data_IF_942176914538
#
_entry.id   IF_942176914538
#
_cell.length_a   1.000
_cell.length_b   1.000
_cell.length_c   1.000
_cell.angle_alpha   90.00
_cell.angle_beta   90.00
_cell.angle_gamma   90.00
#
_symmetry.space_group_name_H-M   'P 1'
#
loop_
_entity.id
_entity.type
_entity.pdbx_description
1 polymer ?
#
# COMPACT_ATOMS: atom_id res chain seq x y z
N UNK A 1 -7.52 -42.34 -2.27
CA UNK A 1 -6.99 -41.39 -1.76
C UNK A 1 -5.98 -40.46 -2.39
N UNK A 2 -6.99 -39.69 -3.13
CA UNK A 2 -5.95 -38.96 -4.71
C UNK A 2 -5.16 -37.89 -3.84
N UNK A 3 -4.03 -37.72 -4.31
CA UNK A 3 -2.97 -37.12 -3.44
C UNK A 3 -3.00 -35.17 -4.12
N UNK A 4 -3.66 -34.40 -3.39
CA UNK A 4 -3.22 -33.19 -3.59
C UNK A 4 -2.20 -32.56 -4.29
N UNK A 5 -1.54 -32.65 -5.00
CA UNK A 5 -0.15 -32.25 -5.14
C UNK A 5 -0.43 -30.76 -4.92
N UNK A 6 0.40 -30.27 -3.52
CA UNK A 6 0.37 -29.00 -3.12
C UNK A 6 0.78 -27.96 -4.14
N UNK A 7 0.02 -27.11 -5.08
CA UNK A 7 -0.10 -26.50 -5.62
C UNK A 7 1.13 -25.12 -5.34
N UNK A 8 2.12 -24.83 -5.80
CA UNK A 8 3.30 -24.25 -4.85
C UNK A 8 2.56 -22.84 -5.82
N UNK A 9 2.72 -21.99 -4.30
CA UNK A 9 2.11 -20.53 -4.84
C UNK A 9 2.97 -19.62 -5.30
N UNK A 10 2.52 -19.02 -6.42
CA UNK A 10 3.39 -18.20 -7.23
C UNK A 10 3.31 -16.87 -6.19
N UNK A 11 5.01 -16.80 -6.00
CA UNK A 11 5.28 -15.24 -5.75
C UNK A 11 5.73 -14.39 -6.66
N UNK A 12 5.30 -13.23 -6.79
CA UNK A 12 4.92 -11.82 -7.75
C UNK A 12 6.12 -11.52 -7.11
N UNK A 13 6.20 -10.43 -6.18
CA UNK A 13 7.24 -9.46 -5.63
C UNK A 13 8.02 -9.62 -4.95
N UNK A 14 8.90 -9.63 -4.71
CA UNK A 14 9.68 -9.48 -3.05
C UNK A 14 9.50 -7.59 -3.07
N UNK A 15 9.55 -7.98 -1.71
CA UNK A 15 9.21 -6.46 -0.65
C UNK A 15 9.93 -6.55 0.06
N UNK A 16 10.45 -4.78 0.20
CA UNK A 16 11.38 -4.35 1.27
C UNK A 16 10.48 -3.21 1.99
N UNK A 17 10.20 -3.50 3.19
CA UNK A 17 10.02 -2.12 3.26
C UNK A 17 10.21 -1.00 4.41
N UNK A 18 10.72 -0.08 4.59
CA UNK A 18 11.49 1.24 4.86
C UNK A 18 10.69 2.20 5.87
N UNK A 19 10.18 2.30 7.15
CA UNK A 19 10.05 3.45 8.14
C UNK A 19 11.01 5.08 7.56
N UNK A 20 9.86 5.56 7.78
CA UNK A 20 10.15 6.87 6.90
C UNK A 20 9.85 8.39 8.19
N UNK A 21 11.00 8.89 9.14
CA UNK A 21 9.95 10.66 9.09
C UNK A 21 9.15 11.61 8.29
N UNK A 22 8.38 11.98 9.13
CA UNK A 22 7.59 12.98 8.36
C UNK A 22 8.28 13.89 7.66
N UNK A 23 9.46 14.77 8.02
CA UNK A 23 10.08 15.34 7.57
C UNK A 23 11.53 15.02 6.37
N UNK A 24 11.50 13.16 6.35
CA UNK A 24 12.27 12.76 5.67
C UNK A 24 11.29 12.41 3.97
N UNK A 25 10.17 12.28 4.08
CA UNK A 25 9.53 12.00 2.59
C UNK A 25 10.06 12.97 1.71
N UNK A 26 10.23 12.10 0.15
CA UNK A 26 10.60 12.72 -1.15
C UNK A 26 10.25 13.70 -1.32
N UNK A 27 10.96 15.00 -1.44
CA UNK A 27 9.58 16.21 -2.35
C UNK A 27 9.21 15.53 -3.48
N UNK A 28 9.65 14.61 -4.42
CA UNK A 28 8.72 14.52 -5.15
C UNK A 28 6.96 13.77 -4.70
N UNK A 29 7.40 13.32 -3.76
CA UNK A 29 6.15 12.40 -3.02
C UNK A 29 4.89 13.40 -2.52
N UNK A 30 5.89 14.31 -1.88
CA UNK A 30 5.71 15.38 -1.41
C UNK A 30 4.23 15.73 -2.47
N UNK A 31 4.98 16.51 -3.77
CA UNK A 31 4.47 17.22 -4.52
C UNK A 31 3.19 16.10 -5.02
N UNK A 32 3.36 15.21 -5.61
CA UNK A 32 2.25 14.42 -5.89
C UNK A 32 0.86 14.18 -5.00
N UNK A 33 1.53 14.23 -3.44
CA UNK A 33 0.29 13.83 -2.31
C UNK A 33 -0.26 15.43 -2.12
N UNK A 34 0.59 16.74 -2.52
CA UNK A 34 0.11 17.72 -2.55
C UNK A 34 -1.35 18.26 -3.48
N UNK A 35 -0.84 17.90 -4.71
CA UNK A 35 -1.56 17.57 -6.16
C UNK A 35 -2.66 17.05 -6.09
N UNK A 36 -2.76 15.61 -5.69
CA UNK A 36 -4.02 15.17 -5.18
C UNK A 36 -5.03 15.76 -4.78
N UNK A 37 -4.04 16.32 -3.31
CA UNK A 37 -4.92 16.90 -2.34
C UNK A 37 -5.96 18.22 -2.72
N UNK A 38 -5.31 19.01 -3.60
CA UNK A 38 -5.69 20.34 -4.71
C UNK A 38 -7.03 20.02 -5.58
N UNK A 39 -6.68 18.35 -6.00
CA UNK A 39 -7.69 18.26 -6.80
C UNK A 39 -8.95 17.72 -6.25
N UNK A 40 -8.74 17.07 -5.31
CA UNK A 40 -9.83 16.73 -4.10
C UNK A 40 -10.61 18.24 -3.51
N UNK A 41 -10.04 18.97 -3.60
CA UNK A 41 -10.43 20.46 -1.93
C UNK A 41 -9.77 19.78 -0.95
N UNK A 42 -8.96 19.12 -0.72
CA UNK A 42 -8.21 18.46 0.62
C UNK A 42 -7.03 19.55 1.28
N UNK A 43 -7.41 19.59 2.44
CA UNK A 43 -6.01 20.12 3.13
C UNK A 43 -4.61 19.58 3.29
N UNK A 44 -3.67 20.11 3.24
CA UNK A 44 -2.23 19.54 3.01
C UNK A 44 -2.10 18.51 4.20
N UNK A 45 -1.72 17.43 4.27
CA UNK A 45 -1.63 16.16 5.24
C UNK A 45 -0.71 16.35 5.34
N UNK A 46 0.66 17.17 5.23
CA UNK A 46 1.95 16.69 5.77
C UNK A 46 2.21 17.28 6.96
N UNK A 47 1.28 18.24 7.52
CA UNK A 47 1.54 18.81 8.71
C UNK A 47 1.17 17.69 10.01
N UNK A 48 -0.12 16.40 9.30
CA UNK A 48 -0.49 15.59 10.24
C UNK A 48 -0.07 14.38 10.07
N UNK A 49 1.21 14.32 9.67
CA UNK A 49 1.88 12.58 9.20
C UNK A 49 1.89 11.69 10.77
N UNK A 50 1.26 10.73 10.91
CA UNK A 50 1.63 9.73 12.18
C UNK A 50 2.40 9.32 12.30
N UNK A 51 2.34 8.18 10.96
CA UNK A 51 3.76 7.57 10.25
C UNK A 51 3.76 7.31 8.99
N UNK A 52 4.79 6.98 8.36
CA UNK A 52 4.89 6.70 6.96
C UNK A 52 6.05 5.73 6.52
N UNK A 53 5.91 4.95 5.00
CA UNK A 53 6.75 3.82 4.95
C UNK A 53 7.03 3.89 3.77
N UNK A 54 8.06 3.56 3.29
CA UNK A 54 8.40 3.20 1.64
C UNK A 54 8.27 1.76 1.50
N UNK A 55 7.83 1.19 0.45
CA UNK A 55 8.09 -0.28 0.13
C UNK A 55 8.62 -0.29 -1.39
N UNK A 56 9.78 -0.77 -1.74
CA UNK A 56 9.97 -1.54 -2.39
C UNK A 56 10.00 -2.64 -2.94
N UNK A 57 9.39 -2.72 -4.07
CA UNK A 57 8.67 -3.77 -4.74
C UNK A 57 9.47 -4.40 -6.04
N UNK A 58 10.13 -5.48 -6.37
CA UNK A 58 10.66 -6.19 -7.25
C UNK A 58 9.89 -7.29 -8.28
N UNK A 59 9.36 -7.02 -9.16
CA UNK A 59 8.71 -8.50 -9.85
C UNK A 59 9.53 -9.53 -9.93
N UNK A 60 9.37 -10.78 -9.22
CA UNK A 60 9.77 -11.89 -9.70
C UNK A 60 9.13 -12.45 -11.04
N UNK A 61 10.23 -12.56 -11.86
CA UNK A 61 10.43 -13.33 -13.10
C UNK A 61 10.36 -15.13 -12.93
N UNK A 62 9.50 -15.62 -13.23
CA UNK A 62 8.98 -17.41 -13.85
C UNK A 62 9.58 -17.57 -15.45
N UNK A 63 10.33 -18.79 -15.50
CA UNK A 63 10.51 -19.34 -16.70
C UNK A 63 11.22 -18.27 -17.32
N UNK A 64 11.49 -18.67 -18.68
CA UNK A 64 11.72 -17.60 -19.70
C UNK A 64 11.96 -16.40 -19.50
N UNK A 65 10.91 -15.61 -18.81
CA UNK A 65 11.09 -14.40 -18.56
C UNK A 65 12.37 -13.72 -17.67
N UNK A 66 12.75 -14.93 -16.85
CA UNK A 66 14.43 -14.51 -16.45
C UNK A 66 15.49 -14.09 -17.18
N UNK A 67 15.33 -14.55 -18.51
CA UNK A 67 16.45 -14.77 -19.33
C UNK A 67 16.57 -13.50 -20.17
N UNK A 68 15.32 -13.16 -20.71
CA UNK A 68 14.86 -12.11 -21.47
C UNK A 68 14.10 -10.30 -21.11
N UNK A 69 14.48 -9.81 -19.91
CA UNK A 69 14.07 -8.85 -19.46
C UNK A 69 14.41 -8.45 -18.07
N UNK A 70 14.30 -7.21 -17.94
CA UNK A 70 14.22 -6.34 -16.52
C UNK A 70 12.81 -6.49 -15.82
N UNK A 71 13.46 -7.12 -14.35
CA UNK A 71 12.33 -6.88 -13.40
C UNK A 71 11.43 -5.48 -13.35
N UNK A 72 10.45 -5.16 -12.87
CA UNK A 72 9.40 -4.47 -12.75
C UNK A 72 10.06 -4.01 -11.17
N UNK A 73 10.15 -2.44 -11.37
CA UNK A 73 10.79 -1.98 -10.03
C UNK A 73 9.66 -1.01 -9.37
N UNK A 74 8.60 -1.36 -8.32
CA UNK A 74 7.49 -0.11 -7.66
C UNK A 74 8.26 0.30 -6.70
N UNK A 75 7.91 1.75 -6.58
CA UNK A 75 8.34 2.36 -5.26
C UNK A 75 6.86 2.97 -4.85
N UNK A 76 6.87 2.44 -3.48
CA UNK A 76 5.20 2.93 -2.90
C UNK A 76 5.62 3.68 -1.26
N UNK A 77 5.15 5.08 -1.60
CA UNK A 77 5.24 5.88 -0.33
C UNK A 77 3.57 5.51 0.08
N UNK A 78 3.51 4.81 1.44
CA UNK A 78 2.38 5.06 2.46
C UNK A 78 2.10 5.97 3.54
N UNK A 79 1.50 6.89 3.75
CA UNK A 79 1.38 8.50 4.55
C UNK A 79 0.08 8.04 5.02
N UNK A 80 0.47 7.59 6.56
CA UNK A 80 -0.70 7.78 7.29
C UNK A 80 -0.96 9.30 8.17
N UNK A 81 -2.23 9.61 8.08
CA UNK A 81 -2.30 11.26 8.79
C UNK A 81 -3.94 10.36 9.72
N UNK A 82 -4.73 12.00 10.13
CA UNK A 82 -5.62 11.39 11.10
C UNK A 82 -6.69 10.92 10.76
N UNK A 83 -7.13 11.47 9.05
CA UNK A 83 -8.03 11.32 8.22
C UNK A 83 -7.95 10.37 6.87
N UNK A 84 -6.83 10.08 7.12
CA UNK A 84 -6.60 9.44 5.34
C UNK A 84 -5.22 9.13 5.41
N UNK A 85 -5.16 7.95 4.38
CA UNK A 85 -4.24 6.84 3.97
C UNK A 85 -3.99 7.61 2.46
N UNK A 86 -2.50 8.22 2.45
CA UNK A 86 -2.18 8.64 0.56
C UNK A 86 -1.40 7.10 0.29
N UNK A 87 -1.74 6.99 -0.83
CA UNK A 87 -0.45 6.03 -1.49
C UNK A 87 0.17 7.12 -2.63
N UNK A 88 1.58 7.25 -2.41
CA UNK A 88 2.13 7.59 -3.60
C UNK A 88 2.98 6.72 -4.21
N UNK A 89 2.55 6.30 -5.91
CA UNK A 89 3.00 5.35 -6.59
C UNK A 89 4.12 5.17 -7.50
N UNK A 90 5.31 5.22 -7.47
CA UNK A 90 6.22 5.73 -8.82
C UNK A 90 6.70 4.09 -9.67
N UNK A 91 6.55 4.18 -10.43
CA UNK A 91 7.04 3.53 -11.73
C UNK A 91 8.12 3.46 -13.01
N UNK A 92 8.73 4.42 -12.56
CA UNK A 92 9.86 5.61 -13.08
C UNK A 92 9.59 6.24 -13.78
N UNK A 93 8.18 7.29 -13.84
CA UNK A 93 7.53 8.18 -14.78
C UNK A 93 7.26 9.28 -13.39
N UNK A 94 8.17 9.35 -12.18
CA UNK A 94 7.29 10.34 -11.01
C UNK A 94 6.48 9.45 -10.56
N UNK A 95 6.21 10.02 -9.10
CA UNK A 95 4.93 9.48 -8.45
C UNK A 95 3.75 10.14 -8.64
N UNK A 96 2.71 9.19 -8.21
CA UNK A 96 1.19 9.60 -8.61
C UNK A 96 0.31 9.13 -7.32
N UNK A 97 0.00 9.97 -6.44
CA UNK A 97 -0.64 9.80 -5.13
C UNK A 97 -1.88 9.91 -5.20
N UNK A 98 -2.57 8.77 -4.64
CA UNK A 98 -4.61 8.54 -4.28
C UNK A 98 -4.32 8.75 -3.15
N UNK A 99 -5.43 9.39 -2.10
CA UNK A 99 -5.86 9.78 -0.87
C UNK A 99 -7.30 8.37 -0.62
N UNK A 100 -7.16 7.19 0.13
CA UNK A 100 -7.65 6.87 1.19
C UNK A 100 -8.96 7.10 2.20
N UNK A 101 -9.63 7.61 2.32
CA UNK A 101 -10.53 7.90 3.96
C UNK A 101 -10.58 6.85 4.59
N UNK A 102 -10.00 7.17 5.69
CA UNK A 102 -9.63 6.23 7.20
C UNK A 102 -11.58 6.04 7.74
N UNK A 103 -12.44 6.98 7.34
CA UNK A 103 -13.57 6.50 7.80
C UNK A 103 -14.34 5.97 7.14
N UNK A 104 -14.62 4.56 7.66
CA UNK A 104 -15.31 3.68 7.04
C UNK A 104 -14.44 2.66 5.86
N UNK A 105 -13.35 3.04 6.47
CA UNK A 105 -12.04 1.62 5.53
C UNK A 105 -12.55 0.39 6.47
N UNK A 106 -11.99 -0.72 5.30
CA UNK A 106 -11.69 -2.15 6.40
C UNK A 106 -10.29 -2.37 5.77
N UNK A 107 -9.92 -3.11 6.56
CA UNK A 107 -8.47 -3.15 6.32
C UNK A 107 -8.56 -4.91 6.71
N UNK A 108 -8.02 -5.79 6.06
CA UNK A 108 -8.21 -7.30 5.60
C UNK A 108 -6.73 -7.47 5.33
N UNK A 109 -6.03 -8.65 6.68
CA UNK A 109 -4.80 -9.33 5.97
C UNK A 109 -5.24 -10.07 4.73
N UNK A 110 -3.98 -9.62 3.99
CA UNK A 110 -3.69 -10.50 2.61
C UNK A 110 -4.19 -11.77 3.04
N UNK A 111 -3.44 -12.21 3.87
CA UNK A 111 -3.50 -14.18 4.24
C UNK A 111 -4.86 -14.37 4.56
N UNK A 112 -5.93 -13.42 4.48
CA UNK A 112 -7.28 -13.44 4.82
C UNK A 112 -8.17 -13.63 3.73
N UNK A 113 -7.36 -13.03 2.35
CA UNK A 113 -7.93 -13.02 0.67
C UNK A 113 -8.33 -14.12 0.10
N UNK A 114 -9.12 -14.13 -0.72
CA UNK A 114 -9.29 -14.81 -2.01
C UNK A 114 -8.37 -15.17 -2.82
N UNK A 115 -7.11 -14.07 -2.71
CA UNK A 115 -5.73 -13.66 -3.67
C UNK A 115 -5.12 -14.58 -3.30
N UNK A 116 -4.84 -14.70 -2.00
CA UNK A 116 -3.61 -15.12 -1.19
C UNK A 116 -3.73 -17.13 -0.99
N UNK A 117 -5.01 -17.44 -1.97
CA UNK A 117 -4.86 -19.12 -2.23
C UNK A 117 -4.35 -19.10 -3.54
N UNK A 118 -3.80 -18.40 -4.28
CA UNK A 118 -3.13 -18.22 -5.36
C UNK A 118 -1.77 -17.48 -5.35
N UNK A 119 -1.84 -16.22 -4.57
CA UNK A 119 -0.49 -15.74 -5.08
C UNK A 119 0.25 -15.32 -3.43
N UNK A 120 1.63 -15.66 -3.33
CA UNK A 120 2.18 -15.78 -1.99
C UNK A 120 2.75 -13.67 -1.87
N UNK A 121 2.31 -13.53 -1.11
CA UNK A 121 2.62 -11.81 -0.36
C UNK A 121 1.97 -11.79 0.84
N UNK A 122 2.85 -10.63 1.29
CA UNK A 122 2.70 -10.13 2.25
C UNK A 122 1.77 -8.67 2.56
N UNK A 123 0.64 -8.13 3.15
CA UNK A 123 0.62 -7.00 3.05
C UNK A 123 -0.83 -7.31 3.56
N UNK A 124 -1.56 -5.85 3.41
CA UNK A 124 -3.48 -5.36 3.43
C UNK A 124 -4.01 -5.68 2.42
N UNK A 125 -5.31 -6.16 2.49
CA UNK A 125 -6.59 -5.55 1.40
C UNK A 125 -6.95 -4.47 1.91
N UNK A 126 -7.04 -3.36 1.26
CA UNK A 126 -7.68 -2.27 2.35
C UNK A 126 -9.00 -1.85 1.05
N UNK A 127 -10.14 -1.51 2.03
CA UNK A 127 -11.81 -1.31 1.07
C UNK A 127 -11.98 -0.04 1.24
N UNK A 128 -11.97 1.29 0.63
CA UNK A 128 -11.93 2.54 0.88
C UNK A 128 -12.59 3.08 -0.26
N UNK A 129 -13.30 4.30 0.31
CA UNK A 129 -13.66 5.97 -0.50
C UNK A 129 -12.32 6.69 -1.20
N UNK A 130 -12.66 6.98 -2.27
CA UNK A 130 -11.42 7.84 -2.95
C UNK A 130 -12.40 9.29 -2.55
N UNK A 131 -11.59 10.37 -2.65
CA UNK A 131 -12.25 11.53 -2.31
C UNK A 131 -13.03 12.13 -3.76
N UNK A 132 -14.88 11.58 -2.87
CA UNK A 132 -16.06 12.14 -4.07
C UNK A 132 -16.60 11.18 -4.56
N UNK A 133 -15.74 9.59 -4.59
CA UNK A 133 -15.58 8.51 -4.94
C UNK A 133 -17.90 7.67 -4.23
N UNK A 134 -18.28 8.04 -5.16
CA UNK A 134 -19.80 7.07 -4.64
C UNK A 134 -19.45 5.81 -4.46
N UNK A 135 -18.44 4.90 -4.82
CA UNK A 135 -18.76 3.71 -4.52
C UNK A 135 -17.30 3.36 -4.03
N UNK A 136 -17.24 2.22 -3.03
CA UNK A 136 -15.97 1.85 -2.66
C UNK A 136 -14.86 0.98 -3.41
N UNK A 137 -13.47 1.28 -3.47
CA UNK A 137 -12.68 0.13 -4.27
C UNK A 137 -12.37 0.04 -3.09
N UNK A 138 -11.24 -0.92 -3.96
CA UNK A 138 -10.19 -2.02 -3.46
C UNK A 138 -8.89 -2.19 -3.77
N UNK A 139 -7.88 -2.28 -2.94
CA UNK A 139 -6.64 -2.29 -2.72
C UNK A 139 -5.78 -2.79 -2.27
N UNK A 140 -4.85 -3.52 -2.87
CA UNK A 140 -3.57 -3.83 -2.05
C UNK A 140 -2.91 -3.37 -2.04
N UNK A 141 -1.96 -3.58 -0.42
CA UNK A 141 -0.80 -2.77 0.35
C UNK A 141 0.07 -3.71 0.52
N UNK A 142 0.92 -4.29 -0.12
CA UNK A 142 1.79 -4.73 0.10
C UNK A 142 3.16 -4.88 0.99
N UNK A 143 3.28 -5.02 1.84
CA UNK A 143 4.28 -4.40 3.09
C UNK A 143 5.27 -5.38 3.29
N UNK A 144 5.44 -6.72 2.84
CA UNK A 144 6.21 -7.47 3.27
C UNK A 144 6.12 -8.12 4.41
N UNK A 145 7.06 -9.09 5.36
CA UNK A 145 6.35 -10.18 6.50
C UNK A 145 7.28 -9.25 7.54
N UNK A 146 8.19 -8.29 7.31
CA UNK A 146 9.02 -7.91 8.44
C UNK A 146 8.05 -6.93 9.82
N UNK A 147 8.33 -6.69 11.06
CA UNK A 147 8.48 -5.88 12.16
C UNK A 147 7.84 -4.58 11.66
N UNK A 148 8.54 -4.00 10.78
CA UNK A 148 7.85 -2.46 10.83
C UNK A 148 6.87 -2.29 10.08
N UNK A 149 6.32 -3.71 8.81
CA UNK A 149 5.60 -3.98 8.21
C UNK A 149 4.21 -3.70 9.04
N UNK A 150 4.43 -4.85 10.25
CA UNK A 150 3.40 -5.06 11.20
C UNK A 150 2.85 -4.11 12.03
N UNK A 151 4.21 -3.13 12.22
CA UNK A 151 3.60 -2.00 13.09
C UNK A 151 3.01 -0.87 12.27
N UNK A 152 3.36 -0.61 10.95
CA UNK A 152 2.81 -0.22 10.41
C UNK A 152 1.33 -0.40 9.95
N UNK A 153 0.74 -1.71 9.79
CA UNK A 153 -0.09 -2.02 9.91
C UNK A 153 -1.22 -2.24 11.22
N UNK A 154 -0.67 -2.45 12.35
CA UNK A 154 -1.25 -1.88 13.08
C UNK A 154 -1.38 -0.47 13.73
N UNK A 155 -1.02 0.55 13.12
CA UNK A 155 -0.94 1.83 13.20
C UNK A 155 -2.00 2.25 12.01
N UNK A 156 -2.07 1.52 11.15
CA UNK A 156 -3.17 2.06 9.83
C UNK A 156 -4.60 1.27 10.93
N UNK A 157 -4.71 -0.19 11.52
CA UNK A 157 -5.83 -0.18 12.01
C UNK A 157 -6.13 0.66 12.95
N UNK A 158 -5.43 0.84 14.19
CA UNK A 158 -5.76 1.63 14.81
C UNK A 158 -6.11 3.24 14.54
N UNK A 159 -6.08 3.72 13.72
CA UNK A 159 -6.02 4.75 12.97
C UNK A 159 -7.88 4.84 12.46
N UNK A 160 -8.24 3.86 11.62
CA UNK A 160 -9.39 3.60 11.12
C UNK A 160 -10.37 3.33 12.17
N UNK A 161 -10.10 2.68 13.33
CA UNK A 161 -11.20 2.46 14.33
C UNK A 161 -11.33 3.83 15.09
N UNK A 162 -10.39 4.64 14.86
CA UNK A 162 -10.31 6.19 15.70
C UNK A 162 -11.20 6.78 14.77
N UNK A 163 -11.27 6.49 13.49
CA UNK A 163 -11.75 7.64 12.70
C UNK A 163 -13.00 7.39 12.08
N UNK A 164 -13.35 5.79 12.29
CA UNK A 164 -14.89 5.30 12.46
C UNK A 164 -15.89 5.85 14.03
N UNK A 165 -14.99 6.25 14.80
CA UNK A 165 -15.82 6.09 16.10
C UNK A 165 -15.90 8.01 16.21
N UNK A 166 -15.51 8.97 15.32
CA UNK A 166 -15.46 10.52 15.10
C UNK A 166 -16.42 10.97 14.51
#
# INVERSE_FOLDING_TARGET
>A
MSSESAESKKKLFERRLQPVAAGAIEGAVTTAIEKSAALHGLDTPLGEVRTAVVVESVEQKSGLGKLFGKPKRIRLTAVLTKSWLWLAVDEGNGPSAIALRLAGMEVVDYANTFAAKHFEDHGLELSSFRPGAATRETYFLGLGPDADAEAFAEALRACVTSAGAA
#
